data_IF_649570621881
#
_entry.id   IF_649570621881
#
_cell.length_a   1.000
_cell.length_b   1.000
_cell.length_c   1.000
_cell.angle_alpha   90.00
_cell.angle_beta   90.00
_cell.angle_gamma   90.00
#
_symmetry.space_group_name_H-M   'P 1'
#
loop_
_entity.id
_entity.type
_entity.pdbx_description
1 polymer ?
#
# COMPACT_ATOMS: atom_id res chain seq x y z
N UNK A 1 17.69 20.80 -0.76
CA UNK A 1 16.13 20.36 -0.77
C UNK A 1 15.76 19.67 0.53
N UNK A 2 15.03 20.70 1.02
CA UNK A 2 14.08 19.81 2.14
C UNK A 2 13.27 18.95 1.60
N UNK A 3 13.41 17.53 1.82
CA UNK A 3 12.79 16.41 1.37
C UNK A 3 10.96 16.72 1.98
N UNK A 4 10.52 16.75 0.60
CA UNK A 4 8.82 16.91 0.86
C UNK A 4 8.65 15.92 2.03
N UNK A 5 7.69 16.56 2.95
CA UNK A 5 7.26 15.77 3.81
C UNK A 5 6.23 14.79 3.61
N UNK A 6 6.25 14.11 3.87
CA UNK A 6 5.53 12.34 3.85
C UNK A 6 4.53 12.69 4.51
N UNK A 7 3.27 12.64 4.71
CA UNK A 7 2.52 11.87 5.59
C UNK A 7 1.80 10.82 4.97
N UNK A 8 1.00 10.54 5.93
CA UNK A 8 -0.02 8.86 6.38
C UNK A 8 -1.49 9.71 6.86
N UNK A 9 -2.89 10.21 6.02
CA UNK A 9 -3.53 9.85 6.54
C UNK A 9 -4.69 9.15 5.88
N UNK A 10 -5.96 9.64 6.45
CA UNK A 10 -6.87 8.68 6.21
C UNK A 10 -7.60 9.38 4.87
N UNK A 11 -8.14 8.66 3.81
CA UNK A 11 -8.47 8.82 2.63
C UNK A 11 -9.53 9.91 2.75
N UNK A 12 -9.64 11.06 2.02
CA UNK A 12 -11.00 12.01 1.61
C UNK A 12 -11.46 11.95 0.42
N UNK A 13 -12.91 12.60 0.55
CA UNK A 13 -13.71 12.31 -1.07
C UNK A 13 -13.07 13.65 -2.20
N UNK A 14 -12.37 14.34 -1.16
CA UNK A 14 -11.00 15.60 -2.00
C UNK A 14 -10.40 14.63 -3.26
N UNK A 15 -9.82 13.75 -2.59
CA UNK A 15 -8.57 12.99 -2.88
C UNK A 15 -8.93 12.29 -4.50
N UNK A 16 -10.04 12.33 -5.02
CA UNK A 16 -11.03 11.83 -6.15
C UNK A 16 -10.12 11.68 -7.51
N UNK A 17 -9.68 13.51 -7.85
CA UNK A 17 -8.73 13.77 -9.10
C UNK A 17 -7.31 12.98 -9.04
N UNK A 18 -7.03 13.44 -8.01
CA UNK A 18 -5.29 12.69 -7.06
C UNK A 18 -5.37 10.87 -7.16
N UNK A 19 -6.84 10.20 -6.63
CA UNK A 19 -6.94 8.66 -7.00
C UNK A 19 -6.56 8.28 -8.30
N UNK A 20 -7.68 9.31 -9.46
CA UNK A 20 -7.49 8.41 -10.86
C UNK A 20 -6.10 8.89 -11.34
N UNK A 21 -5.06 9.99 -10.83
CA UNK A 21 -3.56 9.78 -11.65
C UNK A 21 -2.91 8.37 -11.23
N UNK A 22 -2.90 7.74 -10.23
CA UNK A 22 -2.34 6.46 -9.94
C UNK A 22 -3.31 5.23 -10.23
N UNK A 23 -4.47 5.56 -9.64
CA UNK A 23 -5.29 4.28 -10.24
C UNK A 23 -6.00 4.34 -11.42
N UNK A 24 -5.38 5.44 -11.86
CA UNK A 24 -5.48 5.11 -13.96
C UNK A 24 -4.73 4.44 -14.38
N UNK A 25 -3.64 4.14 -13.67
CA UNK A 25 -2.43 3.68 -14.65
C UNK A 25 -2.22 2.01 -14.37
N UNK A 26 -2.30 1.28 -15.39
CA UNK A 26 -2.18 -0.24 -15.70
C UNK A 26 -1.10 -0.63 -14.83
N UNK A 27 -0.16 0.19 -15.21
CA UNK A 27 1.11 -0.36 -14.36
C UNK A 27 0.83 -0.60 -12.65
N UNK A 28 -0.21 0.61 -12.10
CA UNK A 28 -0.11 0.65 -10.82
C UNK A 28 -0.95 -0.81 -10.55
N UNK A 29 -2.15 -0.12 -11.14
CA UNK A 29 -3.43 -1.50 -10.59
C UNK A 29 -3.50 -3.31 -10.95
N UNK A 30 -2.34 -3.62 -12.02
CA UNK A 30 -2.09 -4.74 -12.18
C UNK A 30 -1.38 -5.46 -11.24
N UNK A 31 -0.58 -4.62 -10.41
CA UNK A 31 -0.25 -5.67 -9.13
C UNK A 31 -1.12 -5.45 -7.79
N UNK A 32 -3.02 -5.37 -8.22
CA UNK A 32 -3.65 -5.12 -6.81
C UNK A 32 -4.96 -5.55 -7.59
N UNK A 33 -4.59 -6.38 -8.65
CA UNK A 33 -5.78 -7.49 -8.65
C UNK A 33 -7.24 -6.81 -9.12
N UNK A 34 -7.07 -4.75 -9.30
CA UNK A 34 -8.47 -3.81 -9.31
C UNK A 34 -8.65 -3.63 -10.38
N UNK A 35 -9.94 -3.16 -10.79
CA UNK A 35 -10.12 -2.55 -12.23
C UNK A 35 -9.47 -1.05 -12.45
N UNK A 36 -9.01 -0.54 -13.13
CA UNK A 36 -8.28 0.19 -13.66
C UNK A 36 -9.24 1.48 -13.84
N UNK A 37 -9.59 2.70 -13.07
CA UNK A 37 -10.23 3.67 -12.88
C UNK A 37 -10.64 4.33 -13.75
N UNK A 38 -11.07 5.07 -14.49
CA UNK A 38 -11.22 5.86 -15.55
C UNK A 38 -12.56 6.77 -15.49
N UNK A 39 -13.02 6.91 -14.38
CA UNK A 39 -13.51 8.40 -14.06
C UNK A 39 -13.85 8.77 -12.61
N UNK A 40 -14.46 10.28 -12.25
CA UNK A 40 -14.31 10.43 -10.73
C UNK A 40 -14.87 9.96 -10.47
N UNK A 41 -16.33 9.58 -10.95
CA UNK A 41 -17.31 8.61 -10.35
C UNK A 41 -16.77 7.20 -9.08
N UNK A 42 -16.12 6.31 -10.36
CA UNK A 42 -15.35 5.14 -10.13
C UNK A 42 -14.22 5.66 -8.95
N UNK A 43 -13.50 6.88 -9.09
CA UNK A 43 -12.33 7.01 -7.81
C UNK A 43 -13.50 7.70 -6.86
N UNK A 44 -14.54 7.98 -6.41
CA UNK A 44 -15.03 8.20 -5.27
C UNK A 44 -15.70 6.76 -5.14
N UNK A 45 -16.70 6.20 -5.39
CA UNK A 45 -16.72 4.65 -5.13
C UNK A 45 -16.23 3.77 -4.62
N UNK A 46 -14.17 4.21 -4.82
CA UNK A 46 -13.07 3.32 -4.55
C UNK A 46 -12.90 3.66 -3.36
N UNK A 47 -13.03 5.51 -3.15
CA UNK A 47 -12.31 6.24 -1.91
C UNK A 47 -13.61 5.25 -0.61
N UNK A 48 -15.25 5.62 -1.36
CA UNK A 48 -15.84 5.10 -0.16
C UNK A 48 -15.70 3.99 0.58
N UNK A 49 -15.93 2.99 -0.64
CA UNK A 49 -16.18 1.25 -0.52
C UNK A 49 -15.06 0.65 -0.27
N UNK A 50 -13.70 0.72 -0.42
CA UNK A 50 -12.70 0.56 -0.59
C UNK A 50 -11.68 0.85 0.49
N UNK A 51 -11.48 1.89 0.33
CA UNK A 51 -10.68 3.35 1.51
C UNK A 51 -10.87 3.23 2.51
N UNK A 52 -12.39 3.93 2.85
CA UNK A 52 -13.08 4.30 3.90
C UNK A 52 -13.40 2.88 4.69
N UNK A 53 -13.81 2.10 4.10
CA UNK A 53 -14.44 1.24 4.27
C UNK A 53 -13.56 -0.24 5.04
N UNK A 54 -12.39 0.14 4.91
CA UNK A 54 -11.02 -0.81 5.31
C UNK A 54 -10.60 -0.57 6.63
N UNK A 55 -10.30 -1.02 7.47
CA UNK A 55 -10.00 -0.49 8.86
C UNK A 55 -8.51 0.00 9.22
N UNK A 56 -7.76 -0.25 7.74
CA UNK A 56 -6.72 0.50 7.54
C UNK A 56 -5.84 0.49 6.53
N UNK A 57 -6.49 1.70 5.65
CA UNK A 57 -6.19 2.12 4.52
C UNK A 57 -5.77 3.40 4.12
N UNK A 58 -4.79 3.77 4.10
CA UNK A 58 -4.39 5.40 4.37
C UNK A 58 -3.99 5.88 2.87
N UNK A 59 -4.04 7.07 2.74
CA UNK A 59 -3.54 7.73 1.42
C UNK A 59 -2.22 7.98 2.11
N UNK A 60 -0.98 7.76 1.12
CA UNK A 60 0.44 8.43 1.24
C UNK A 60 0.32 9.71 0.41
N UNK A 61 0.34 11.21 1.26
CA UNK A 61 0.92 12.44 0.83
C UNK A 61 1.52 13.15 0.39
N UNK A 62 1.85 13.87 -0.55
CA UNK A 62 3.02 14.96 -0.09
C UNK A 62 2.37 16.28 -0.43
N UNK A 63 2.29 17.49 0.12
CA UNK A 63 2.24 18.86 0.28
C UNK A 63 0.39 18.16 0.16
N UNK A 64 -0.06 17.62 1.30
CA UNK A 64 -1.59 17.03 1.04
C UNK A 64 -2.17 16.68 0.09
N UNK A 65 -1.27 16.20 -0.89
CA UNK A 65 -1.62 15.61 -2.41
C UNK A 65 -1.71 13.83 -2.21
N UNK A 66 -2.77 13.23 -2.35
CA UNK A 66 -2.69 12.01 -2.37
C UNK A 66 -2.24 11.22 -3.51
N UNK A 67 -0.74 10.56 -3.49
CA UNK A 67 -0.05 10.08 -4.31
C UNK A 67 0.15 9.06 -4.66
N UNK A 68 -0.95 7.57 -3.12
CA UNK A 68 -1.05 6.23 -3.69
C UNK A 68 -1.74 6.38 -1.95
N UNK A 69 -1.26 4.81 -1.60
CA UNK A 69 -2.48 4.31 -0.66
C UNK A 69 -0.84 3.36 0.06
N UNK A 70 -1.11 3.15 1.52
CA UNK A 70 -0.93 2.34 2.24
C UNK A 70 -2.34 1.39 2.90
N UNK A 71 -1.84 -0.01 2.68
CA UNK A 71 -3.14 -0.53 4.02
C UNK A 71 -2.35 -1.97 4.86
N UNK A 72 -3.22 -2.04 5.75
CA UNK A 72 -2.44 -2.89 6.43
C UNK A 72 -3.79 -3.81 6.88
N UNK A 73 -3.88 -5.02 6.42
CA UNK A 73 -4.93 -6.48 6.97
C UNK A 73 -4.69 -7.69 7.85
N UNK A 74 -5.12 -7.32 8.98
CA UNK A 74 -4.68 -8.29 10.38
C UNK A 74 -5.71 -9.50 9.56
N UNK A 75 -4.95 -10.93 9.89
CA UNK A 75 -5.20 -12.24 9.68
C UNK A 75 -6.42 -12.39 10.95
N UNK A 76 -7.60 -13.06 10.79
CA UNK A 76 -8.90 -13.71 11.38
C UNK A 76 -8.26 -14.62 12.07
N UNK A 77 -8.96 -14.98 13.14
CA UNK A 77 -9.29 -16.58 13.82
C UNK A 77 -7.74 -16.72 14.51
N UNK A 78 -7.07 -17.61 14.16
CA UNK A 78 -5.94 -18.71 15.13
C UNK A 78 -4.69 -17.67 14.42
N UNK A 79 -5.03 -17.03 13.03
CA UNK A 79 -4.13 -16.56 12.61
C UNK A 79 -3.68 -15.12 12.56
N UNK A 80 -4.56 -14.11 13.52
CA UNK A 80 -4.52 -12.74 13.94
C UNK A 80 -2.95 -12.19 14.42
N UNK A 81 -2.23 -13.24 15.12
CA UNK A 81 -0.97 -12.82 15.62
C UNK A 81 -0.32 -12.10 13.66
N UNK A 82 -0.71 -12.08 12.89
CA UNK A 82 0.02 -11.66 11.29
C UNK A 82 -0.72 -10.78 10.48
N UNK A 83 -0.53 -10.38 9.61
CA UNK A 83 -0.92 -8.94 9.00
C UNK A 83 -0.49 -8.52 7.66
N UNK A 84 -1.17 -8.43 6.35
CA UNK A 84 -0.39 -8.13 5.23
C UNK A 84 -0.56 -7.09 4.90
N UNK A 85 0.67 -6.29 4.66
CA UNK A 85 1.26 -4.67 4.31
C UNK A 85 0.73 -4.89 2.55
N UNK A 86 0.03 -3.46 2.42
CA UNK A 86 -0.04 -3.48 0.50
C UNK A 86 0.27 -2.12 0.44
N UNK A 87 1.08 -1.54 -0.44
CA UNK A 87 1.09 -0.11 -1.05
C UNK A 87 1.14 -0.27 -2.69
N UNK A 88 1.12 1.29 -2.93
CA UNK A 88 1.76 2.35 -4.02
C UNK A 88 1.42 3.29 -4.13
N UNK A 89 2.70 3.96 -5.19
CA UNK A 89 2.63 5.20 -5.22
C UNK A 89 2.49 5.38 -6.95
N UNK A 90 2.02 6.54 -6.99
CA UNK A 90 1.87 7.10 -8.68
C UNK A 90 3.41 6.93 -8.87
N UNK A 91 3.24 6.77 -10.70
CA UNK A 91 4.73 5.97 -11.24
C UNK A 91 5.72 7.11 -11.39
N UNK A 92 5.40 8.71 -11.05
CA UNK A 92 6.38 9.61 -11.18
C UNK A 92 6.91 9.63 -10.15
N UNK A 93 6.41 9.04 -8.96
CA UNK A 93 7.02 9.19 -7.32
C UNK A 93 8.00 7.88 -7.47
N UNK A 94 8.18 7.06 -8.64
CA UNK A 94 9.37 5.75 -8.21
C UNK A 94 10.72 6.12 -8.07
N UNK A 95 11.45 4.89 -7.48
CA UNK A 95 12.78 5.59 -7.06
C UNK A 95 13.31 6.19 -6.36
N UNK A 96 12.12 7.21 -5.66
CA UNK A 96 12.52 8.42 -4.64
C UNK A 96 12.84 8.13 -3.90
N UNK A 97 12.71 7.00 -3.14
CA UNK A 97 12.79 6.67 -1.77
C UNK A 97 11.43 6.71 -0.76
N UNK A 98 10.35 7.56 -1.23
CA UNK A 98 9.11 7.55 -0.69
C UNK A 98 8.18 6.62 -0.05
N UNK A 99 7.94 5.54 -0.92
CA UNK A 99 7.64 4.62 -0.55
C UNK A 99 8.59 3.71 0.66
N UNK A 100 9.74 3.44 0.83
CA UNK A 100 10.62 3.35 2.00
C UNK A 100 10.14 4.10 3.51
N UNK A 101 10.41 4.95 3.11
CA UNK A 101 10.09 6.07 4.20
C UNK A 101 8.52 6.02 4.68
N UNK A 102 7.61 6.16 3.82
CA UNK A 102 6.15 5.42 4.11
C UNK A 102 5.93 3.85 4.94
N UNK A 103 6.67 3.44 4.35
CA UNK A 103 6.34 1.65 4.91
C UNK A 103 7.08 1.92 6.33
N UNK A 104 8.35 2.81 6.47
CA UNK A 104 9.19 2.56 7.95
C UNK A 104 7.85 3.57 8.65
N UNK A 105 7.55 4.62 8.46
CA UNK A 105 6.49 5.19 9.06
C UNK A 105 5.48 4.40 9.79
N UNK A 106 4.74 4.04 8.69
CA UNK A 106 3.39 2.79 8.73
C UNK A 106 4.13 1.89 10.13
N UNK A 107 5.08 0.93 10.12
CA UNK A 107 5.54 0.11 11.28
C UNK A 107 5.37 0.35 12.76
N UNK A 108 6.36 1.44 12.62
CA UNK A 108 5.66 1.99 13.95
C UNK A 108 4.38 2.02 14.84
N UNK A 109 4.02 2.65 13.74
CA UNK A 109 2.43 2.42 14.03
C UNK A 109 1.24 1.35 14.31
N UNK A 110 1.51 0.11 12.96
CA UNK A 110 0.83 -0.94 13.52
C UNK A 110 1.53 -1.58 14.34
N UNK A 111 2.53 -2.00 15.14
CA UNK A 111 2.62 -2.48 16.06
C UNK A 111 2.17 -2.51 17.36
N UNK A 112 1.77 -0.94 17.12
CA UNK A 112 1.93 0.32 18.68
C UNK A 112 -0.02 -0.18 18.47
N UNK A 113 -0.53 -0.05 17.21
CA UNK A 113 -2.21 -0.18 16.93
C UNK A 113 -2.87 -1.53 17.28
N UNK A 114 -1.99 -2.63 16.95
CA UNK A 114 -1.96 -4.05 17.03
C UNK A 114 -1.45 -4.73 17.90
N UNK A 115 -1.49 -5.13 18.93
CA UNK A 115 -0.29 -5.01 20.19
C UNK A 115 -0.17 -6.79 20.16
N UNK A 116 -1.14 -7.35 19.03
CA UNK A 116 -1.11 -8.70 19.41
C UNK A 116 -0.33 -9.50 18.31
N UNK A 117 0.12 -8.21 17.14
CA UNK A 117 0.51 -8.60 16.16
C UNK A 117 2.52 -8.63 16.33
N UNK A 118 2.23 -10.34 15.47
CA UNK A 118 3.56 -10.40 16.12
C UNK A 118 4.57 -10.48 14.55
N UNK A 119 3.94 -10.48 13.23
CA UNK A 119 3.98 -10.90 11.93
C UNK A 119 3.58 -9.60 11.08
N UNK A 120 4.17 -8.54 10.44
CA UNK A 120 3.68 -8.06 9.32
C UNK A 120 4.38 -8.56 8.03
N UNK A 121 3.57 -8.98 6.97
CA UNK A 121 4.40 -9.77 6.12
C UNK A 121 3.70 -8.80 4.91
N UNK A 122 4.17 -9.22 3.64
CA UNK A 122 4.46 -8.38 2.58
C UNK A 122 4.40 -9.19 1.07
N UNK A 123 4.04 -9.33 0.17
CA UNK A 123 3.91 -10.36 -1.21
C UNK A 123 4.39 -9.42 -2.13
N UNK A 124 4.73 -9.61 -3.04
CA UNK A 124 5.33 -9.09 -4.60
C UNK A 124 5.77 -9.87 -5.42
N UNK A 125 5.15 -9.42 -6.58
CA UNK A 125 5.61 -10.39 -8.10
C UNK A 125 7.23 -10.44 -7.89
N UNK A 126 7.82 -11.68 -8.71
CA UNK A 126 9.12 -11.65 -9.04
C UNK A 126 9.97 -10.33 -9.57
N UNK A 127 9.33 -10.06 -10.64
CA UNK A 127 9.22 -8.93 -11.67
C UNK A 127 9.72 -7.15 -11.09
N UNK A 128 8.53 -7.32 -10.13
CA UNK A 128 8.72 -6.43 -9.51
C UNK A 128 9.83 -6.12 -7.87
N UNK A 129 11.24 -5.53 -9.11
CA UNK A 129 12.36 -5.42 -8.13
C UNK A 129 12.30 -3.91 -7.21
N UNK A 130 11.55 -2.79 -7.95
CA UNK A 130 11.25 -1.68 -6.71
C UNK A 130 10.60 -2.23 -5.29
N UNK A 131 9.56 -2.85 -5.39
CA UNK A 131 8.90 -3.29 -4.41
C UNK A 131 9.82 -4.39 -3.35
N UNK A 132 10.44 -4.68 -3.79
CA UNK A 132 11.51 -6.24 -3.17
C UNK A 132 12.30 -4.56 -2.48
N UNK A 133 12.82 -3.85 -3.20
CA UNK A 133 14.13 -3.22 -2.30
C UNK A 133 13.52 -2.39 -1.16
N UNK A 134 12.52 -1.75 -2.01
CA UNK A 134 11.32 -0.85 -0.88
C UNK A 134 11.27 -2.05 0.61
N UNK A 135 10.58 -3.31 0.43
CA UNK A 135 10.60 -4.57 1.55
C UNK A 135 12.05 -4.55 2.57
N UNK A 136 13.30 -4.92 1.58
CA UNK A 136 14.38 -4.93 2.34
C UNK A 136 14.99 -3.67 3.19
N UNK A 137 14.78 -2.72 2.18
CA UNK A 137 15.33 -1.29 2.79
C UNK A 137 14.42 -1.01 4.00
N UNK A 138 12.98 -1.18 4.63
CA UNK A 138 12.48 -1.51 5.20
C UNK A 138 12.50 -2.14 6.32
N UNK A 139 13.36 -3.25 6.02
CA UNK A 139 13.64 -4.31 7.19
C UNK A 139 13.26 -5.62 6.86
N UNK A 140 12.34 -5.94 6.31
CA UNK A 140 11.91 -6.98 5.91
C UNK A 140 12.81 -7.80 5.53
N UNK A 141 12.68 -9.30 5.91
CA UNK A 141 13.58 -10.30 5.11
C UNK A 141 12.61 -11.10 4.01
N UNK A 142 13.33 -11.54 3.02
CA UNK A 142 12.08 -12.60 2.15
C UNK A 142 12.59 -14.14 2.49
N UNK A 143 11.09 -14.60 2.70
CA UNK A 143 11.43 -15.52 3.38
C UNK A 143 11.00 -17.23 2.54
N UNK A 144 10.38 -16.69 1.77
CA UNK A 144 10.15 -17.95 0.19
C UNK A 144 9.75 -17.01 -0.94
N UNK A 145 9.45 -17.82 -1.76
CA UNK A 145 8.77 -18.32 -3.12
C UNK A 145 7.51 -18.60 -3.05
N UNK A 146 6.10 -18.19 -3.41
CA UNK A 146 5.06 -19.14 -3.75
C UNK A 146 5.01 -19.50 -5.31
N UNK A 147 5.16 -20.80 -6.14
CA UNK A 147 5.21 -21.56 -6.61
C UNK A 147 3.39 -21.66 -6.48
N UNK A 148 3.06 -21.67 -8.04
CA UNK A 148 1.86 -22.61 -7.91
C UNK A 148 1.97 -24.23 -7.58
N UNK A 149 1.14 -24.93 -6.70
CA UNK A 149 1.36 -25.79 -6.15
C UNK A 149 0.90 -26.28 -7.50
N UNK A 150 1.78 -27.75 -8.08
CA UNK A 150 0.71 -28.27 -8.85
C UNK A 150 0.69 -29.30 -7.44
N UNK A 151 -1.07 -29.40 -7.64
CA UNK A 151 -1.80 -30.71 -7.17
C UNK A 151 -1.56 -31.79 -7.89
N UNK A 152 -0.87 -32.77 -7.03
CA UNK A 152 -0.79 -34.28 -7.93
C UNK A 152 -1.87 -34.86 -7.13
#
# INVERSE_FOLDING_TARGET
>A
MNPASITIRPFQLTDADDVLLWAGDDRIIRLFRCYTLTSKEEALTFITEVCMSHPWFKSICIDDRSIGFISVSPATGDDRCRADLGYAIAVQYWGQGITTRAVKMVLCQVFKEFPELVRLQAYTVLENKGSQRVLAKAGFVREGVLNLGKYK
#
